data_IF_096850520594
#
_entry.id   IF_096850520594
#
_cell.length_a   1.000
_cell.length_b   1.000
_cell.length_c   1.000
_cell.angle_alpha   90.00
_cell.angle_beta   90.00
_cell.angle_gamma   90.00
#
_symmetry.space_group_name_H-M   'P 1'
#
loop_
_entity.id
_entity.type
_entity.pdbx_description
1 polymer ?
#
# COMPACT_ATOMS: atom_id res chain seq x y z
N UNK A 1 -30.53 -1.51 15.59
CA UNK A 1 -31.00 -2.21 14.58
C UNK A 1 -29.89 -1.51 13.31
N UNK A 2 -28.78 -2.48 12.49
CA UNK A 2 -28.21 -2.10 11.65
C UNK A 2 -27.71 -3.58 11.06
N UNK A 3 -27.25 -3.39 9.72
CA UNK A 3 -26.52 -4.46 8.89
C UNK A 3 -25.21 -5.12 9.33
N UNK A 4 -24.93 -6.16 8.88
CA UNK A 4 -23.54 -6.36 9.76
C UNK A 4 -22.83 -5.58 8.36
N UNK A 5 -21.68 -4.83 8.91
CA UNK A 5 -20.55 -4.57 8.20
C UNK A 5 -19.93 -5.42 6.96
N UNK A 6 -19.60 -5.10 5.82
CA UNK A 6 -19.38 -5.42 4.91
C UNK A 6 -17.75 -4.92 4.78
N UNK A 7 -16.49 -5.74 4.73
CA UNK A 7 -15.33 -5.73 3.77
C UNK A 7 -15.11 -5.54 2.95
N UNK A 8 -14.44 -4.77 2.05
CA UNK A 8 -13.72 -4.67 1.32
C UNK A 8 -13.06 -4.40 0.68
N UNK A 9 -11.67 -5.10 -0.24
CA UNK A 9 -10.48 -4.61 0.33
C UNK A 9 -10.81 -4.18 -1.46
N UNK A 10 -10.11 -2.56 -1.47
CA UNK A 10 -10.22 -1.49 -2.89
C UNK A 10 -8.72 -1.64 -4.06
N UNK A 11 -7.70 -1.95 -2.80
CA UNK A 11 -6.51 -1.92 -4.27
C UNK A 11 -5.30 -1.31 -2.94
N UNK A 12 -4.30 -1.23 -3.52
CA UNK A 12 -2.94 -0.55 -2.91
C UNK A 12 -3.26 1.23 -2.26
N UNK A 13 -2.40 1.36 -1.32
CA UNK A 13 -2.59 2.75 -1.15
C UNK A 13 -1.17 2.91 -0.08
N UNK A 14 -0.80 4.10 -0.36
CA UNK A 14 0.38 4.69 0.69
C UNK A 14 1.10 3.64 1.15
N UNK A 15 1.92 2.49 0.39
CA UNK A 15 2.94 1.55 0.46
C UNK A 15 1.86 0.19 1.24
N UNK A 16 0.56 0.46 1.40
CA UNK A 16 -0.24 -0.51 1.88
C UNK A 16 -1.49 -1.06 1.47
N UNK A 17 -2.50 -1.55 2.11
CA UNK A 17 -3.42 -2.18 1.02
C UNK A 17 -4.57 -1.31 1.64
N UNK A 18 -5.38 -0.85 0.75
CA UNK A 18 -7.10 0.08 1.41
C UNK A 18 -8.14 -0.72 1.58
N UNK A 19 -8.15 -0.83 2.91
CA UNK A 19 -9.61 -1.87 3.05
C UNK A 19 -10.70 -1.12 3.52
N UNK A 20 -11.94 -1.11 3.46
CA UNK A 20 -13.25 -0.34 3.07
C UNK A 20 -14.26 -1.18 4.04
N UNK A 21 -14.55 -0.92 5.35
CA UNK A 21 -15.95 -1.25 5.78
C UNK A 21 -17.24 -0.59 5.40
N UNK A 22 -18.53 -0.68 4.89
CA UNK A 22 -19.77 -0.32 4.71
C UNK A 22 -21.30 -1.42 5.61
N UNK A 23 -21.78 -0.41 6.53
CA UNK A 23 -22.72 -0.55 6.91
C UNK A 23 -23.64 0.49 6.82
N UNK A 24 -25.17 0.02 6.92
CA UNK A 24 -25.78 0.85 6.90
C UNK A 24 -27.49 0.23 7.77
N UNK A 25 -28.36 1.47 7.75
CA UNK A 25 -29.59 1.03 8.65
C UNK A 25 -29.74 1.24 9.71
N UNK A 26 -28.23 2.31 10.19
CA UNK A 26 -28.62 2.24 11.83
C UNK A 26 -29.08 3.45 12.21
N UNK A 27 -29.66 3.72 13.54
CA UNK A 27 -30.56 4.66 14.17
C UNK A 27 -30.38 4.51 15.67
N UNK A 28 -30.17 5.86 16.16
CA UNK A 28 -29.62 7.60 15.71
C UNK A 28 -27.99 7.03 15.11
N UNK A 29 -27.12 7.78 14.76
CA UNK A 29 -26.04 8.20 14.30
C UNK A 29 -25.06 7.02 14.85
N UNK A 30 -24.72 5.66 14.44
CA UNK A 30 -23.36 4.98 14.90
C UNK A 30 -21.87 5.54 15.22
N UNK A 31 -21.31 4.42 15.54
CA UNK A 31 -19.74 4.64 15.76
C UNK A 31 -19.42 3.66 15.14
N UNK A 32 -18.25 3.98 14.08
CA UNK A 32 -17.76 2.99 13.08
C UNK A 32 -16.32 3.21 13.64
N UNK A 33 -15.69 1.90 14.11
CA UNK A 33 -14.02 1.95 14.50
C UNK A 33 -13.45 0.77 14.11
N UNK A 34 -12.16 0.81 13.89
CA UNK A 34 -11.46 -0.17 13.06
C UNK A 34 -10.94 -0.84 14.63
N UNK A 35 -10.48 -2.35 15.05
CA UNK A 35 -9.98 -3.06 16.14
C UNK A 35 -9.05 -4.15 15.79
N UNK A 36 -7.57 -4.06 16.55
CA UNK A 36 -6.56 -4.89 15.91
C UNK A 36 -7.34 -6.34 16.79
N UNK A 37 -6.69 -7.39 16.39
CA UNK A 37 -7.06 -8.91 17.16
C UNK A 37 -7.43 -8.44 18.79
N UNK A 38 -6.22 -7.67 19.62
CA UNK A 38 -6.26 -7.47 20.67
C UNK A 38 -7.55 -6.76 21.04
N UNK A 39 -8.59 -5.67 20.10
CA UNK A 39 -9.14 -5.23 20.35
C UNK A 39 -9.18 -3.86 20.96
N UNK A 40 -7.79 -3.29 20.41
CA UNK A 40 -7.33 -1.98 20.64
C UNK A 40 -7.83 -1.28 19.25
N UNK A 41 -8.33 0.16 19.37
CA UNK A 41 -8.59 0.98 18.90
C UNK A 41 -7.87 1.63 17.31
N UNK A 42 -8.03 1.28 16.73
CA UNK A 42 -7.23 1.41 15.23
C UNK A 42 -7.51 3.08 14.36
N UNK A 43 -6.36 3.88 14.33
CA UNK A 43 -7.27 4.90 13.87
C UNK A 43 -7.53 4.62 12.46
N UNK A 44 -8.51 5.56 11.44
CA UNK A 44 -9.42 4.93 10.49
C UNK A 44 -8.08 6.39 9.77
N UNK A 45 -8.31 5.45 7.92
CA UNK A 45 -7.71 6.59 7.14
C UNK A 45 -9.36 7.43 6.68
N UNK A 46 -10.05 7.23 6.51
CA UNK A 46 -11.16 7.49 6.62
C UNK A 46 -12.58 7.25 6.93
N UNK A 47 -13.03 8.23 7.43
CA UNK A 47 -14.52 8.02 7.72
C UNK A 47 -15.85 9.08 7.27
N UNK A 48 -16.62 8.22 6.81
CA UNK A 48 -18.06 9.14 6.30
C UNK A 48 -19.34 8.55 7.18
N UNK A 49 -19.97 9.18 8.33
CA UNK A 49 -21.54 8.61 8.33
C UNK A 49 -22.12 9.83 7.52
N UNK A 50 -22.92 8.98 6.98
CA UNK A 50 -24.19 10.39 6.58
C UNK A 50 -25.65 9.63 6.84
N UNK A 51 -26.46 10.47 6.99
CA UNK A 51 -27.89 9.92 6.99
C UNK A 51 -28.16 9.64 5.48
N UNK A 52 -28.98 8.19 5.38
CA UNK A 52 -30.08 8.40 4.45
C UNK A 52 -31.38 8.62 3.79
N UNK A 53 -32.18 8.53 3.09
CA UNK A 53 -33.59 9.29 2.42
C UNK A 53 -34.70 8.78 3.33
N UNK A 54 -34.23 7.15 4.13
CA UNK A 54 -35.17 6.82 5.21
C UNK A 54 -34.82 7.51 6.47
N UNK A 55 -33.90 8.58 7.04
CA UNK A 55 -33.93 8.62 8.29
C UNK A 55 -32.53 8.27 9.09
N UNK A 56 -32.35 6.35 8.41
CA UNK A 56 -31.34 6.02 8.92
C UNK A 56 -29.60 6.71 8.73
N UNK A 57 -28.48 5.46 9.68
CA UNK A 57 -27.48 6.39 8.75
C UNK A 57 -26.86 5.10 7.98
N UNK A 58 -25.65 5.50 7.37
CA UNK A 58 -24.82 4.51 6.94
C UNK A 58 -23.52 5.30 7.12
N UNK A 59 -22.49 4.09 7.14
CA UNK A 59 -21.06 4.21 7.38
C UNK A 59 -20.20 3.68 7.00
N UNK A 60 -19.55 4.49 5.94
CA UNK A 60 -18.30 3.65 5.78
C UNK A 60 -16.94 4.56 5.91
N UNK A 61 -15.94 3.54 6.77
CA UNK A 61 -14.63 3.58 7.30
C UNK A 61 -13.78 2.58 6.45
N UNK A 62 -12.07 3.39 6.03
CA UNK A 62 -11.58 2.85 5.69
C UNK A 62 -10.31 2.92 6.63
N UNK A 63 -8.99 1.95 6.02
CA UNK A 63 -8.28 1.41 6.71
C UNK A 63 -6.84 1.58 5.88
N UNK A 64 -5.73 1.88 5.87
CA UNK A 64 -4.45 1.25 5.02
C UNK A 64 -3.66 -0.12 5.70
N UNK A 65 -3.73 -1.14 5.70
CA UNK A 65 -3.29 -1.84 6.07
C UNK A 65 -1.69 -1.90 5.92
N UNK A 66 -0.42 -2.50 6.69
CA UNK A 66 1.18 -2.14 6.06
C UNK A 66 1.15 -3.92 6.18
N UNK A 67 2.40 -4.42 5.89
CA UNK A 67 2.96 -6.01 5.77
C UNK A 67 3.43 -5.37 7.61
N UNK A 68 4.00 -4.55 8.30
CA UNK A 68 4.09 -4.44 9.57
C UNK A 68 2.92 -3.98 10.47
N UNK A 69 1.75 -4.02 10.22
CA UNK A 69 0.50 -3.40 11.12
C UNK A 69 0.10 -4.60 10.74
N UNK A 70 -0.58 -5.02 11.79
CA UNK A 70 -1.87 -6.02 12.23
C UNK A 70 -2.74 -6.98 11.24
N UNK A 71 -2.05 -7.87 10.54
CA UNK A 71 -2.72 -8.42 9.44
C UNK A 71 -4.48 -8.79 9.07
N UNK A 72 -4.40 -8.86 10.59
CA UNK A 72 -6.03 -9.38 11.01
C UNK A 72 -6.57 -8.07 11.66
N UNK A 73 -7.44 -7.00 11.28
CA UNK A 73 -8.43 -6.48 11.91
C UNK A 73 -9.76 -6.48 11.40
N UNK A 74 -11.12 -5.92 12.68
CA UNK A 74 -12.81 -6.00 12.37
C UNK A 74 -12.75 -4.37 12.32
N UNK A 75 -13.67 -4.54 11.42
CA UNK A 75 -15.06 -3.53 11.63
C UNK A 75 -15.48 -3.46 12.48
N UNK A 76 -16.32 -2.69 13.70
CA UNK A 76 -17.20 -2.46 14.54
C UNK A 76 -18.04 -1.15 14.55
N UNK A 77 -19.10 -1.23 14.49
CA UNK A 77 -20.09 -0.79 14.36
C UNK A 77 -21.20 -0.76 15.13
N UNK A 78 -21.26 0.45 16.77
CA UNK A 78 -21.70 0.72 17.29
C UNK A 78 -22.95 1.60 17.72
N UNK A 79 -24.02 1.09 17.83
CA UNK A 79 -25.52 2.16 18.29
C UNK A 79 -24.58 2.97 19.26
N UNK A 80 -24.73 4.38 19.81
CA UNK A 80 -24.61 4.94 21.22
C UNK A 80 -25.74 4.45 22.29
N UNK A 81 -26.61 4.65 21.84
CA UNK A 81 -27.93 4.18 22.84
C UNK A 81 -28.36 2.81 23.05
N UNK A 82 -28.44 2.06 21.85
CA UNK A 82 -28.74 0.72 22.30
C UNK A 82 -27.27 -0.07 22.46
N UNK A 83 -27.38 -0.88 23.14
CA UNK A 83 -26.05 -1.52 23.57
C UNK A 83 -25.73 -2.77 22.47
N UNK A 84 -25.89 -2.31 21.12
CA UNK A 84 -26.39 -3.21 19.95
C UNK A 84 -25.05 -2.93 19.04
N UNK A 85 -23.75 -3.70 19.00
CA UNK A 85 -22.85 -3.91 18.40
C UNK A 85 -22.96 -4.82 17.21
N UNK A 86 -22.43 -4.28 15.87
CA UNK A 86 -21.84 -5.57 14.65
C UNK A 86 -20.75 -5.11 14.43
N UNK A 87 -19.86 -6.42 14.42
CA UNK A 87 -18.63 -6.55 13.83
C UNK A 87 -18.60 -8.00 12.74
N UNK A 88 -17.35 -7.33 11.70
CA UNK A 88 -16.79 -8.55 11.06
C UNK A 88 -15.55 -8.45 10.12
N UNK A 89 -14.52 -9.18 10.46
CA UNK A 89 -13.34 -9.15 10.52
C UNK A 89 -12.57 -9.66 9.28
N UNK A 90 -11.28 -9.46 8.86
CA UNK A 90 -10.64 -9.54 8.03
C UNK A 90 -9.14 -9.91 7.96
N UNK A 91 -8.39 -10.72 7.49
CA UNK A 91 -6.88 -10.97 8.08
C UNK A 91 -6.48 -11.48 6.05
N UNK A 92 -5.89 -10.34 6.15
CA UNK A 92 -5.24 -10.20 4.79
C UNK A 92 -3.42 -10.98 4.74
N UNK A 93 -3.15 -11.60 4.17
CA UNK A 93 -2.03 -12.44 4.42
C UNK A 93 -1.12 -12.12 3.84
N UNK A 94 0.52 -12.17 4.39
CA UNK A 94 1.51 -11.19 4.06
C UNK A 94 1.97 -11.27 2.33
N UNK A 95 1.28 -12.16 1.78
CA UNK A 95 2.05 -12.30 0.20
C UNK A 95 1.52 -11.31 -0.93
N UNK A 96 0.25 -10.30 -0.27
CA UNK A 96 -0.44 -9.24 -0.73
C UNK A 96 0.02 -7.78 -0.54
N UNK A 97 1.25 -7.70 0.71
CA UNK A 97 2.11 -6.47 0.71
C UNK A 97 3.10 -6.20 -0.06
N UNK A 98 3.21 -4.90 -1.01
CA UNK A 98 4.17 -4.99 -2.13
C UNK A 98 5.73 -4.99 -1.51
N UNK A 99 6.62 -5.94 -1.45
CA UNK A 99 7.55 -6.65 -0.48
C UNK A 99 8.92 -5.66 -1.74
N UNK A 100 9.04 -4.03 -1.49
CA UNK A 100 10.35 -3.81 -2.15
C UNK A 100 11.17 -3.69 -1.21
N UNK A 101 11.81 -4.70 -0.88
CA UNK A 101 13.56 -4.36 -0.04
C UNK A 101 14.59 -3.42 -0.74
N UNK A 102 14.47 -2.46 0.45
CA UNK A 102 16.04 -1.82 -0.07
C UNK A 102 16.87 -1.99 -0.64
N UNK A 103 17.23 -3.33 -0.06
CA UNK A 103 18.92 -3.81 -1.02
C UNK A 103 18.99 -4.25 -2.10
N UNK A 104 17.30 -4.92 -2.54
CA UNK A 104 17.03 -4.83 -3.88
C UNK A 104 17.35 -3.94 -4.95
N UNK A 105 16.96 -2.45 -4.46
CA UNK A 105 16.97 -1.44 -5.27
C UNK A 105 18.50 -0.46 -5.13
N UNK A 106 19.30 -0.70 -4.03
CA UNK A 106 20.72 -0.81 -3.52
C UNK A 106 21.32 -1.14 -5.13
N UNK A 107 21.05 -2.87 -4.82
CA UNK A 107 21.78 -3.49 -5.76
C UNK A 107 21.72 -2.98 -7.81
N UNK A 108 20.31 -2.98 -7.46
CA UNK A 108 20.04 -2.58 -8.77
C UNK A 108 20.67 -0.98 -9.29
N UNK A 109 20.76 0.20 -8.67
CA UNK A 109 21.30 0.68 -8.77
C UNK A 109 23.27 0.87 -9.14
N UNK A 110 23.28 0.31 -8.08
CA UNK A 110 24.77 -0.09 -8.70
C UNK A 110 25.35 -0.85 -9.49
N UNK A 111 25.02 -2.03 -9.96
CA UNK A 111 24.76 -2.67 -10.97
C UNK A 111 24.54 -1.68 -12.78
N UNK A 112 23.44 -1.11 -12.61
CA UNK A 112 23.32 -0.18 -13.48
C UNK A 112 24.95 1.05 -13.78
N UNK A 113 25.09 1.63 -12.41
CA UNK A 113 26.57 2.31 -12.65
C UNK A 113 27.48 1.90 -12.58
N UNK A 114 27.74 0.48 -12.29
CA UNK A 114 29.00 -0.22 -13.32
C UNK A 114 28.99 -0.40 -14.48
N UNK A 115 27.81 -0.79 -15.08
CA UNK A 115 27.26 -1.05 -16.48
C UNK A 115 27.75 -0.11 -17.67
N UNK A 116 26.91 1.05 -16.84
CA UNK A 116 27.43 2.53 -17.73
C UNK A 116 28.84 3.27 -17.89
N UNK A 117 29.93 2.60 -16.38
CA UNK A 117 31.06 2.66 -15.94
C UNK A 117 32.17 1.96 -17.23
N UNK A 118 31.75 0.86 -17.32
CA UNK A 118 32.39 -0.45 -18.24
C UNK A 118 32.03 -0.35 -19.63
N UNK A 119 30.76 0.58 -19.99
CA UNK A 119 30.53 0.85 -21.63
C UNK A 119 31.21 2.09 -21.84
N UNK A 120 31.30 3.16 -21.19
CA UNK A 120 32.43 4.34 -21.14
C UNK A 120 33.67 4.21 -21.62
N UNK A 121 34.25 2.75 -20.48
CA UNK A 121 35.81 2.21 -20.36
C UNK A 121 36.34 1.50 -21.69
N UNK A 122 35.08 0.64 -21.57
CA UNK A 122 35.10 0.09 -23.59
C UNK A 122 34.92 1.09 -24.35
N UNK A 123 34.12 2.26 -24.62
CA UNK A 123 34.38 2.85 -25.80
C UNK A 123 35.62 4.08 -25.88
N UNK A 124 35.94 4.33 -24.48
CA UNK A 124 37.02 5.10 -24.95
C UNK A 124 38.16 4.49 -25.37
N UNK A 125 38.60 3.24 -25.14
CA UNK A 125 39.53 2.24 -24.85
C UNK A 125 39.35 1.77 -26.18
N UNK A 126 38.27 1.24 -27.28
CA UNK A 126 37.94 1.32 -28.03
C UNK A 126 38.68 2.82 -29.28
N UNK A 127 37.72 3.67 -28.88
CA UNK A 127 38.04 5.22 -29.66
C UNK A 127 39.88 5.16 -29.58
N UNK A 128 40.13 4.95 -28.50
CA UNK A 128 42.17 5.23 -28.78
C UNK A 128 42.79 3.99 -29.41
N UNK A 129 42.21 3.13 -29.14
CA UNK A 129 42.88 1.90 -29.74
C UNK A 129 42.66 2.71 -31.65
N UNK A 130 41.63 2.79 -31.96
CA UNK A 130 41.46 3.19 -33.43
C UNK A 130 42.51 4.12 -33.84
N UNK A 131 42.73 5.65 -32.77
CA UNK A 131 43.20 6.24 -33.09
C UNK A 131 44.89 6.13 -33.21
N UNK A 132 45.15 5.07 -32.51
CA UNK A 132 46.36 5.08 -32.21
C UNK A 132 47.26 4.19 -33.82
N UNK A 133 45.93 3.42 -34.07
CA UNK A 133 46.29 2.60 -35.45
C UNK A 133 46.50 4.25 -36.76
N UNK A 134 45.34 4.87 -36.68
CA UNK A 134 45.40 5.71 -37.76
C UNK A 134 46.87 6.23 -37.73
N UNK A 135 47.15 7.11 -36.53
CA UNK A 135 48.22 7.80 -36.33
C UNK A 135 49.55 6.57 -37.16
N UNK A 136 49.66 5.36 -36.36
CA UNK A 136 50.47 4.32 -37.07
C UNK A 136 50.92 3.97 -38.69
N UNK A 137 49.52 4.42 -39.46
CA UNK A 137 49.86 4.43 -40.65
C UNK A 137 49.48 5.59 -41.42
N UNK A 138 50.28 6.86 -40.96
CA UNK A 138 50.59 8.29 -41.40
C UNK A 138 51.96 8.10 -40.96
N UNK A 139 52.43 7.30 -40.15
CA UNK A 139 53.70 7.59 -40.32
C UNK A 139 54.48 6.59 -40.77
N UNK A 140 54.05 5.33 -41.34
CA UNK A 140 54.26 5.00 -42.22
C UNK A 140 54.69 4.66 -43.84
N UNK A 141 53.29 6.05 -43.95
CA UNK A 141 53.64 6.33 -45.35
C UNK A 141 54.56 7.56 -45.38
#
# INVERSE_FOLDING_TARGET
>A
MGSAPAISVEGHQDGGIRVVCRSAGWYPQPKAQWKDLQGQLLPSASENISPEVNGLFQTEIAIVLTEESNQKVSCCVRNPRLNQERESAISIAELFFPKVSPWMVALGVILCLLAVLIGLASYCFWRQHRAKELLRSEMER
#
